data_IF_419146312560
#
_entry.id   IF_419146312560
#
_cell.length_a   1.000
_cell.length_b   1.000
_cell.length_c   1.000
_cell.angle_alpha   90.00
_cell.angle_beta   90.00
_cell.angle_gamma   90.00
#
_symmetry.space_group_name_H-M   'P 1'
#
loop_
_entity.id
_entity.type
_entity.pdbx_description
1 polymer ?
#
# COMPACT_ATOMS: atom_id res chain seq x y z
N UNK A 1 -3.51 -9.28 -9.21
CA UNK A 1 -4.80 -8.71 -8.36
C UNK A 1 -4.11 -9.34 -6.81
N UNK A 2 -4.78 -8.34 -5.69
CA UNK A 2 -5.30 -8.39 -4.32
C UNK A 2 -5.75 -7.39 -3.87
N UNK A 3 -6.03 -7.56 -2.09
CA UNK A 3 -6.78 -6.91 -1.88
C UNK A 3 -5.41 -6.07 -0.47
N UNK A 4 -5.33 -4.67 -0.38
CA UNK A 4 -4.87 -3.88 0.97
C UNK A 4 -5.62 -3.82 1.53
N UNK A 5 -5.78 -4.15 2.97
CA UNK A 5 -6.12 -3.76 4.25
C UNK A 5 -5.37 -2.92 4.88
N UNK A 6 -5.69 -1.57 5.24
CA UNK A 6 -5.24 -0.54 6.68
C UNK A 6 -5.72 0.16 7.25
N UNK A 7 -5.38 0.57 8.59
CA UNK A 7 -6.37 1.64 9.20
C UNK A 7 -5.65 3.09 8.88
N UNK A 8 -7.12 3.89 8.20
CA UNK A 8 -6.83 5.32 7.85
C UNK A 8 -6.51 5.91 8.92
N UNK A 9 -5.35 6.51 9.05
CA UNK A 9 -4.63 7.38 9.75
C UNK A 9 -5.40 8.53 10.42
N UNK A 10 -6.62 9.39 9.93
CA UNK A 10 -7.31 10.33 10.17
C UNK A 10 -8.66 9.40 11.01
N UNK A 11 -9.20 8.57 10.00
CA UNK A 11 -10.35 8.02 10.40
C UNK A 11 -10.28 6.75 12.01
N UNK A 12 -8.91 6.30 11.53
CA UNK A 12 -8.97 5.23 12.58
C UNK A 12 -9.93 3.86 11.89
N UNK A 13 -10.82 3.82 10.81
CA UNK A 13 -11.27 2.95 9.83
C UNK A 13 -10.34 1.85 9.14
N UNK A 14 -10.62 0.84 9.44
CA UNK A 14 -10.33 -0.49 8.18
C UNK A 14 -10.66 0.24 6.88
N UNK A 15 -9.91 -0.11 6.10
CA UNK A 15 -10.15 -0.01 4.56
C UNK A 15 -9.28 -1.26 3.76
N UNK A 16 -10.45 -1.25 2.74
CA UNK A 16 -9.52 -2.36 2.33
C UNK A 16 -10.55 -2.00 0.30
N UNK A 17 -8.72 -2.20 -0.27
CA UNK A 17 -9.43 -1.81 -1.44
C UNK A 17 -8.52 -2.97 -2.51
N UNK A 18 -9.22 -3.07 -3.51
CA UNK A 18 -8.18 -4.07 -4.27
C UNK A 18 -7.54 -3.44 -5.30
N UNK A 19 -5.93 -3.72 -5.34
CA UNK A 19 -4.94 -3.33 -6.32
C UNK A 19 -4.00 -4.27 -6.73
N UNK A 20 -3.27 -3.63 -7.82
CA UNK A 20 -2.59 -4.27 -8.84
C UNK A 20 -1.02 -4.13 -8.35
N UNK A 21 -0.20 -5.30 -7.77
CA UNK A 21 0.52 -5.50 -6.97
C UNK A 21 1.43 -6.40 -7.95
N UNK A 22 3.23 -5.86 -8.32
CA UNK A 22 4.02 -6.62 -8.04
C UNK A 22 4.96 -7.07 -6.92
N UNK A 23 5.61 -8.36 -7.11
CA UNK A 23 6.08 -8.87 -6.26
C UNK A 23 8.00 -8.85 -6.88
N UNK A 24 8.61 -8.97 -5.36
CA UNK A 24 9.94 -8.82 -5.81
C UNK A 24 10.88 -9.44 -4.64
N UNK A 25 11.39 -10.53 -4.29
CA UNK A 25 11.15 -11.56 -2.83
C UNK A 25 10.18 -10.61 -2.03
N UNK A 26 10.68 -10.58 -1.15
CA UNK A 26 9.60 -10.08 0.24
C UNK A 26 8.92 -8.30 0.19
N UNK A 27 9.39 -7.86 -1.16
CA UNK A 27 8.76 -6.80 -1.52
C UNK A 27 7.47 -6.46 -1.95
N UNK A 28 6.33 -6.31 -1.98
CA UNK A 28 4.95 -5.66 -3.19
C UNK A 28 5.44 -4.28 -3.09
N UNK A 29 5.45 -4.13 -4.33
CA UNK A 29 5.27 -2.75 -5.25
C UNK A 29 4.01 -2.59 -5.95
N UNK A 30 3.51 -1.28 -5.37
CA UNK A 30 1.81 -0.23 -6.33
C UNK A 30 2.35 0.91 -6.61
N UNK A 31 1.69 0.48 -8.15
CA UNK A 31 1.75 2.05 -8.69
C UNK A 31 0.00 2.48 -8.98
N UNK A 32 0.68 3.81 -8.33
CA UNK A 32 -0.75 4.84 -7.66
C UNK A 32 -1.08 5.09 -9.06
N UNK A 33 -2.06 5.24 -10.18
CA UNK A 33 -2.49 5.74 -10.82
C UNK A 33 -3.67 6.69 -10.60
N UNK A 34 -3.07 8.26 -11.31
CA UNK A 34 -3.77 9.65 -10.78
C UNK A 34 -3.72 9.76 -9.38
N UNK A 35 -2.39 10.03 -9.05
CA UNK A 35 -2.25 9.73 -7.55
C UNK A 35 -3.02 11.14 -6.68
N UNK A 36 -3.31 12.20 -7.42
CA UNK A 36 -3.59 13.71 -7.24
C UNK A 36 -5.20 13.53 -6.89
N UNK A 37 -5.75 12.16 -7.45
CA UNK A 37 -7.38 12.09 -7.38
C UNK A 37 -7.80 11.29 -6.04
N UNK A 38 -6.54 10.82 -5.66
CA UNK A 38 -7.09 9.72 -4.32
C UNK A 38 -5.81 9.91 -3.41
N UNK A 39 -6.91 9.76 -1.90
CA UNK A 39 -6.05 10.10 -0.46
C UNK A 39 -5.60 8.42 0.08
N UNK A 40 -5.78 7.81 -0.52
CA UNK A 40 -5.24 6.44 0.30
C UNK A 40 -4.01 6.50 0.73
N UNK A 41 -3.07 6.66 -0.54
CA UNK A 41 -1.68 6.43 -0.18
C UNK A 41 -1.17 7.63 0.52
N UNK A 42 -1.51 7.97 1.23
CA UNK A 42 -1.25 9.39 1.56
C UNK A 42 -1.13 8.88 3.19
N UNK A 43 -1.91 7.75 3.65
CA UNK A 43 -1.69 7.20 4.98
C UNK A 43 -0.22 6.31 5.38
N UNK A 44 0.79 6.47 4.25
CA UNK A 44 2.26 5.47 4.08
C UNK A 44 3.09 6.61 4.26
N UNK A 45 3.22 8.07 4.52
CA UNK A 45 3.87 9.44 3.42
C UNK A 45 4.58 9.60 4.78
N UNK A 46 4.00 9.87 5.77
CA UNK A 46 4.97 10.93 7.16
C UNK A 46 5.36 8.78 8.10
N UNK A 47 4.79 8.52 8.24
CA UNK A 47 5.23 6.83 8.83
C UNK A 47 4.96 5.65 7.91
N UNK A 48 5.32 4.78 8.18
CA UNK A 48 5.42 3.30 7.55
C UNK A 48 3.96 2.96 8.19
N UNK A 49 3.07 2.48 7.79
CA UNK A 49 2.17 1.80 8.40
C UNK A 49 1.76 0.28 8.03
N UNK A 50 1.69 -0.50 8.78
CA UNK A 50 1.00 -1.75 9.03
C UNK A 50 -0.24 -2.11 8.14
N UNK A 51 0.23 -3.25 7.24
CA UNK A 51 -0.99 -3.18 6.26
C UNK A 51 -1.27 -5.07 6.30
N UNK A 52 -2.11 -5.27 6.05
CA UNK A 52 -2.79 -6.74 5.77
C UNK A 52 -2.83 -6.53 3.80
N UNK A 53 -2.46 -7.70 3.31
CA UNK A 53 -2.69 -8.11 2.00
C UNK A 53 -2.78 -9.88 1.58
N UNK A 54 -4.32 -9.47 0.96
CA UNK A 54 -3.91 -11.02 0.27
C UNK A 54 -3.85 -10.87 -1.07
N UNK A 55 -2.96 -11.72 -1.95
CA UNK A 55 -2.75 -12.06 -3.06
C UNK A 55 -3.48 -13.38 -3.30
N UNK A 56 -4.36 -13.33 -3.55
CA UNK A 56 -5.31 -14.39 -4.19
C UNK A 56 -5.34 -15.91 -3.23
N UNK A 57 -5.85 -15.35 -2.02
CA UNK A 57 -6.25 -15.83 -0.99
C UNK A 57 -5.28 -16.26 0.19
N UNK A 58 -3.64 -15.94 -0.39
CA UNK A 58 -2.39 -15.75 0.91
C UNK A 58 -2.57 -14.71 1.02
N UNK A 59 -2.61 -14.82 2.85
CA UNK A 59 -2.32 -13.40 3.77
C UNK A 59 -1.27 -13.68 4.11
N UNK A 60 -0.74 -12.20 4.09
CA UNK A 60 0.36 -11.54 3.86
C UNK A 60 0.29 -10.57 5.24
N UNK A 61 1.11 -10.22 6.04
CA UNK A 61 1.25 -9.11 7.13
C UNK A 61 2.42 -8.09 5.99
N UNK A 62 2.58 -7.14 6.69
CA UNK A 62 3.54 -6.23 6.19
C UNK A 62 3.67 -4.33 6.60
N UNK A 63 4.74 -4.03 5.94
CA UNK A 63 5.06 -1.87 6.29
C UNK A 63 5.07 -1.93 5.41
N UNK A 64 4.05 -0.72 4.76
CA UNK A 64 3.85 -0.25 3.57
C UNK A 64 4.27 1.77 4.17
N UNK A 65 4.98 1.80 2.89
CA UNK A 65 5.38 2.90 2.88
C UNK A 65 4.95 3.38 1.65
N UNK A 66 4.87 4.82 1.41
CA UNK A 66 4.64 5.35 0.40
C UNK A 66 5.40 6.54 0.12
N UNK A 67 6.06 6.52 -2.08
CA UNK A 67 7.12 7.71 -1.79
C UNK A 67 6.52 8.26 -3.23
N UNK A 68 6.76 10.09 -3.67
CA UNK A 68 6.74 10.48 -4.57
C UNK A 68 7.72 10.92 -5.33
N UNK A 69 7.81 10.74 -6.34
CA UNK A 69 9.23 10.85 -7.05
C UNK A 69 9.02 12.40 -7.78
N UNK A 70 10.10 13.30 -8.15
CA UNK A 70 9.80 14.31 -8.89
C UNK A 70 8.81 14.52 -10.38
N UNK A 71 8.83 13.68 -10.59
CA UNK A 71 7.34 13.63 -11.88
C UNK A 71 6.23 13.34 -11.42
N UNK A 72 6.29 13.27 -10.34
CA UNK A 72 5.01 13.26 -9.24
C UNK A 72 4.10 12.01 -9.43
N UNK A 73 4.95 10.66 -10.14
CA UNK A 73 4.46 9.19 -9.75
C UNK A 73 4.56 9.32 -8.33
N UNK A 74 3.34 8.19 -7.40
CA UNK A 74 3.57 7.59 -6.50
C UNK A 74 3.22 6.13 -6.75
N UNK A 75 4.26 5.83 -5.42
CA UNK A 75 4.73 4.26 -5.51
C UNK A 75 4.01 3.86 -3.89
N UNK A 76 3.70 2.72 -3.60
CA UNK A 76 3.19 2.09 -2.06
C UNK A 76 4.30 0.99 -2.24
N UNK A 77 5.53 0.95 -1.99
CA UNK A 77 6.14 -0.05 -1.30
C UNK A 77 5.94 -0.78 -0.19
N UNK A 78 5.72 -2.24 -0.19
CA UNK A 78 4.97 -3.00 1.59
C UNK A 78 6.19 -3.91 1.71
N UNK A 79 7.18 -4.11 2.71
CA UNK A 79 8.21 -5.12 2.74
C UNK A 79 7.34 -6.10 3.76
N UNK A 80 6.82 -6.97 3.46
CA UNK A 80 6.23 -8.35 3.89
C UNK A 80 7.05 -9.19 5.12
N UNK A 81 6.36 -9.50 5.93
CA UNK A 81 6.93 -9.44 7.51
C UNK A 81 6.89 -10.97 6.75
N UNK A 82 8.78 -11.89 7.13
CA UNK A 82 8.82 -13.04 6.93
C UNK A 82 8.50 -13.87 8.04
#
# INVERSE_FOLDING_TARGET
MGILTYTGRKSGKKISLPLAFSRKGDHLKVGVAVPDRKNWWKNFITDAGRVDVDLGGNHYTGLATSTRDDRGRVFVDIALDS
#
